data_IF_708836237777
#
_entry.id   IF_708836237777
#
_cell.length_a   1.000
_cell.length_b   1.000
_cell.length_c   1.000
_cell.angle_alpha   90.00
_cell.angle_beta   90.00
_cell.angle_gamma   90.00
#
_symmetry.space_group_name_H-M   'P 1'
#
loop_
_entity.id
_entity.type
_entity.pdbx_description
1 polymer ?
2 polymer ?
3 polymer ?
#
loop_
_entity_poly.entity_id
_entity_poly.type
_entity_poly.pdbx_seq_one_letter_code
_entity_poly.pdbx_strand_id
3 'polyribonucleotide' 'GGGGCUAGGCCGGGGGGUUCGGCGUCCCCUGUAACCGGAAACCGCCGAUAUGCCGGGGCCGAAGCCCGAGGGGCGGUUCCCGUAAGGGUUCCCACCCUCGGGCGUGCCU(CCC)' ?
#
# COMPACT_ATOMS: atom_id res chain seq x y z
N UNK A 2 10.43 17.01 -36.38
CA UNK A 2 9.08 17.51 -36.61
C UNK A 2 8.47 18.28 -35.42
N UNK A 3 8.05 19.53 -35.69
CA UNK A 3 7.28 20.30 -34.72
C UNK A 3 5.88 19.70 -34.62
N UNK A 4 5.29 19.64 -33.42
CA UNK A 4 3.92 19.11 -33.30
C UNK A 4 2.86 20.16 -32.93
N UNK A 5 1.65 19.95 -33.46
CA UNK A 5 0.55 20.90 -33.31
C UNK A 5 -0.19 20.72 -31.98
N UNK A 6 -0.72 19.51 -31.76
CA UNK A 6 -1.50 19.21 -30.54
C UNK A 6 -0.76 18.23 -29.62
N UNK A 7 -1.21 18.16 -28.37
CA UNK A 7 -0.50 17.41 -27.34
C UNK A 7 -0.62 15.90 -27.49
N UNK A 8 -1.85 15.41 -27.62
CA UNK A 8 -2.08 13.97 -27.79
C UNK A 8 -1.41 13.43 -29.07
N UNK A 9 -1.38 14.26 -30.12
CA UNK A 9 -0.71 13.91 -31.38
C UNK A 9 0.79 13.73 -31.17
N UNK A 10 1.40 14.68 -30.46
CA UNK A 10 2.80 14.59 -30.06
C UNK A 10 3.04 13.33 -29.22
N UNK A 11 2.33 13.25 -28.08
CA UNK A 11 2.48 12.13 -27.13
C UNK A 11 2.55 10.77 -27.81
N UNK A 12 1.57 10.49 -28.67
CA UNK A 12 1.49 9.20 -29.36
C UNK A 12 2.73 8.86 -30.18
N UNK A 13 3.43 9.87 -30.71
CA UNK A 13 4.68 9.64 -31.46
C UNK A 13 5.89 9.63 -30.55
N UNK A 14 5.86 10.55 -29.58
CA UNK A 14 6.88 10.61 -28.53
C UNK A 14 7.04 9.27 -27.85
N UNK A 15 5.94 8.65 -27.45
CA UNK A 15 5.98 7.31 -26.88
C UNK A 15 6.68 6.32 -27.83
N UNK A 16 6.10 6.15 -29.03
CA UNK A 16 6.63 5.21 -30.03
C UNK A 16 8.13 5.39 -30.25
N UNK A 17 8.55 6.64 -30.42
CA UNK A 17 9.97 6.96 -30.60
C UNK A 17 10.83 6.45 -29.43
N UNK A 18 10.31 6.56 -28.20
CA UNK A 18 10.99 6.05 -27.02
C UNK A 18 11.00 4.53 -26.98
N UNK A 19 9.81 3.93 -27.17
CA UNK A 19 9.65 2.47 -27.23
C UNK A 19 10.58 1.83 -28.27
N UNK A 20 10.74 2.48 -29.42
CA UNK A 20 11.66 1.98 -30.46
C UNK A 20 13.02 1.61 -29.88
N UNK A 21 13.71 2.60 -29.32
CA UNK A 21 14.97 2.38 -28.61
C UNK A 21 15.00 3.27 -27.36
N UNK A 22 14.53 2.74 -26.22
CA UNK A 22 14.54 3.44 -24.93
C UNK A 22 15.91 3.99 -24.53
N UNK A 23 16.96 3.21 -24.73
CA UNK A 23 18.31 3.58 -24.26
C UNK A 23 18.87 4.76 -25.01
N UNK A 24 18.71 4.76 -26.32
CA UNK A 24 19.34 5.77 -27.19
C UNK A 24 18.42 6.98 -27.44
N UNK A 25 17.72 7.44 -26.41
CA UNK A 25 16.74 8.52 -26.53
C UNK A 25 16.69 9.37 -25.27
N UNK A 26 16.14 10.57 -25.40
CA UNK A 26 16.02 11.49 -24.26
C UNK A 26 14.82 12.41 -24.38
N UNK A 27 14.51 13.06 -23.25
CA UNK A 27 13.34 13.92 -23.15
C UNK A 27 13.72 15.21 -22.43
N UNK A 28 13.83 16.29 -23.19
CA UNK A 28 14.24 17.57 -22.63
C UNK A 28 13.04 18.47 -22.40
N UNK A 29 13.10 19.22 -21.31
CA UNK A 29 12.08 20.20 -20.94
C UNK A 29 12.75 21.50 -20.53
N UNK A 30 12.54 22.55 -21.33
CA UNK A 30 12.96 23.89 -20.96
C UNK A 30 11.75 24.70 -20.52
N UNK A 31 11.91 25.44 -19.42
CA UNK A 31 10.86 26.30 -18.90
C UNK A 31 11.38 27.72 -18.81
N UNK A 32 10.54 28.68 -19.22
CA UNK A 32 10.96 30.07 -19.34
C UNK A 32 9.96 31.01 -18.65
N UNK A 33 10.33 31.50 -17.46
CA UNK A 33 9.48 32.42 -16.69
C UNK A 33 9.71 33.87 -17.09
N UNK A 34 10.89 34.18 -17.61
CA UNK A 34 11.17 35.50 -18.14
C UNK A 34 10.26 35.80 -19.34
N UNK A 35 10.21 34.86 -20.27
CA UNK A 35 9.42 35.00 -21.51
C UNK A 35 8.05 34.33 -21.42
N UNK A 36 7.79 33.60 -20.32
CA UNK A 36 6.48 33.02 -20.07
C UNK A 36 6.09 31.91 -21.03
N UNK A 37 6.96 30.92 -21.19
CA UNK A 37 6.70 29.81 -22.11
C UNK A 37 7.43 28.51 -21.73
N UNK A 38 7.14 27.45 -22.49
CA UNK A 38 7.64 26.12 -22.19
C UNK A 38 7.87 25.28 -23.44
N UNK A 39 9.13 24.92 -23.67
CA UNK A 39 9.51 24.01 -24.76
C UNK A 39 9.61 22.60 -24.21
N UNK A 40 9.35 21.61 -25.06
CA UNK A 40 9.54 20.21 -24.71
C UNK A 40 9.91 19.37 -25.94
N UNK A 41 10.87 18.48 -25.73
CA UNK A 41 11.51 17.76 -26.83
C UNK A 41 11.71 16.29 -26.47
N UNK A 42 11.46 15.44 -27.46
CA UNK A 42 11.73 14.02 -27.38
C UNK A 42 12.56 13.64 -28.60
N UNK A 43 13.59 12.85 -28.38
CA UNK A 43 14.58 12.62 -29.42
C UNK A 43 15.61 11.52 -29.12
N UNK A 44 15.78 10.62 -30.09
CA UNK A 44 17.06 9.98 -30.33
C UNK A 44 17.76 10.94 -31.26
N UNK A 45 19.02 10.74 -31.55
CA UNK A 45 19.75 11.73 -32.34
C UNK A 45 19.50 11.61 -33.85
N UNK A 46 18.49 10.81 -34.23
CA UNK A 46 18.07 10.64 -35.62
C UNK A 46 16.83 11.48 -35.93
N UNK A 47 15.80 11.36 -35.10
CA UNK A 47 14.54 12.10 -35.27
C UNK A 47 14.29 12.97 -34.06
N UNK A 48 13.84 14.20 -34.27
CA UNK A 48 13.62 15.13 -33.15
C UNK A 48 12.18 15.66 -33.13
N UNK A 49 11.41 15.24 -32.14
CA UNK A 49 10.00 15.61 -32.03
C UNK A 49 9.85 16.65 -30.92
N UNK A 50 9.16 17.75 -31.23
CA UNK A 50 9.18 18.92 -30.34
C UNK A 50 7.80 19.59 -30.24
N UNK A 51 7.53 20.18 -29.08
CA UNK A 51 6.23 20.81 -28.80
C UNK A 51 6.34 22.04 -27.89
N UNK A 52 6.60 23.20 -28.50
CA UNK A 52 6.71 24.45 -27.75
C UNK A 52 5.34 25.02 -27.46
N UNK A 53 5.14 25.56 -26.26
CA UNK A 53 3.84 26.14 -25.88
C UNK A 53 3.98 27.37 -24.98
N UNK A 54 2.98 28.26 -25.08
CA UNK A 54 2.79 29.34 -24.11
C UNK A 54 1.50 29.10 -23.33
N UNK A 55 1.13 27.83 -23.17
CA UNK A 55 -0.14 27.44 -22.57
C UNK A 55 0.04 26.98 -21.12
N UNK A 56 -0.64 27.66 -20.19
CA UNK A 56 -0.63 27.27 -18.78
C UNK A 56 -1.46 26.00 -18.53
N UNK A 57 -2.34 25.66 -19.48
CA UNK A 57 -3.24 24.50 -19.37
C UNK A 57 -2.49 23.17 -19.58
N UNK A 58 -1.40 23.22 -20.34
CA UNK A 58 -0.61 22.03 -20.68
C UNK A 58 0.25 21.51 -19.52
N UNK A 59 0.53 22.38 -18.55
CA UNK A 59 1.42 22.03 -17.44
C UNK A 59 1.02 20.69 -16.84
N UNK A 60 -0.26 20.56 -16.49
CA UNK A 60 -0.82 19.31 -15.95
C UNK A 60 -0.65 18.13 -16.91
N UNK A 61 -0.85 18.38 -18.20
CA UNK A 61 -0.69 17.32 -19.21
C UNK A 61 0.75 16.83 -19.27
N UNK A 62 1.70 17.76 -19.21
CA UNK A 62 3.13 17.42 -19.30
C UNK A 62 3.65 16.79 -18.01
N UNK A 63 3.34 17.41 -16.87
CA UNK A 63 3.81 16.88 -15.57
C UNK A 63 3.34 15.44 -15.34
N UNK A 64 2.25 15.06 -16.01
CA UNK A 64 1.84 13.66 -16.09
C UNK A 64 2.75 12.91 -17.05
N UNK A 65 2.82 13.37 -18.29
CA UNK A 65 3.61 12.70 -19.34
C UNK A 65 5.06 12.43 -18.94
N UNK A 66 5.63 13.27 -18.08
CA UNK A 66 6.92 12.95 -17.45
C UNK A 66 6.81 11.65 -16.65
N UNK A 67 5.97 11.66 -15.62
CA UNK A 67 5.75 10.51 -14.76
C UNK A 67 5.44 9.24 -15.58
N UNK A 68 4.66 9.43 -16.65
CA UNK A 68 4.28 8.35 -17.56
C UNK A 68 5.49 7.67 -18.20
N UNK A 69 6.54 8.44 -18.47
CA UNK A 69 7.76 7.88 -19.04
C UNK A 69 8.56 7.13 -17.99
N UNK A 70 8.90 7.84 -16.91
CA UNK A 70 9.71 7.28 -15.83
C UNK A 70 9.37 5.84 -15.58
N UNK A 71 8.09 5.60 -15.28
CA UNK A 71 7.55 4.26 -14.97
C UNK A 71 8.10 3.17 -15.91
N UNK A 72 8.01 3.44 -17.20
CA UNK A 72 8.40 2.47 -18.22
C UNK A 72 9.92 2.31 -18.25
N UNK A 73 10.62 3.40 -17.97
CA UNK A 73 12.08 3.38 -17.91
C UNK A 73 12.55 2.59 -16.74
N UNK A 74 11.77 2.61 -15.67
CA UNK A 74 12.06 1.81 -14.50
C UNK A 74 11.68 0.34 -14.72
N UNK A 75 10.39 0.07 -14.88
CA UNK A 75 9.90 -1.31 -15.03
C UNK A 75 10.32 -1.92 -16.37
N UNK B 1 29.82 16.94 -10.68
CA UNK B 1 28.41 17.36 -10.91
C UNK B 1 27.59 16.72 -9.84
N UNK B 2 26.84 17.53 -9.10
CA UNK B 2 26.16 17.01 -7.92
C UNK B 2 25.11 15.95 -8.31
N UNK B 3 25.47 14.71 -8.00
CA UNK B 3 24.55 13.59 -8.05
C UNK B 3 23.94 13.47 -6.66
N UNK B 4 22.63 13.69 -6.58
CA UNK B 4 21.94 13.82 -5.31
C UNK B 4 20.83 12.79 -5.18
N UNK B 5 20.25 12.72 -3.99
CA UNK B 5 19.10 11.87 -3.73
C UNK B 5 17.80 12.60 -3.99
N UNK B 6 16.76 11.81 -4.27
CA UNK B 6 15.43 12.32 -4.64
C UNK B 6 15.04 13.57 -3.86
N UNK B 7 15.35 13.60 -2.57
CA UNK B 7 15.06 14.77 -1.74
C UNK B 7 15.88 15.98 -2.19
N UNK B 8 17.21 15.91 -2.08
CA UNK B 8 18.06 17.07 -2.38
C UNK B 8 18.00 17.47 -3.85
N UNK B 9 17.65 16.54 -4.74
CA UNK B 9 17.33 16.91 -6.11
C UNK B 9 16.11 17.83 -6.13
N UNK B 10 15.05 17.44 -5.42
CA UNK B 10 13.81 18.22 -5.35
C UNK B 10 14.03 19.55 -4.63
N UNK B 11 14.93 19.56 -3.65
CA UNK B 11 15.33 20.80 -2.98
C UNK B 11 16.07 21.70 -3.96
N UNK B 12 17.14 21.17 -4.55
CA UNK B 12 18.01 21.95 -5.43
C UNK B 12 17.33 22.38 -6.73
N UNK B 13 16.29 21.66 -7.14
CA UNK B 13 15.53 22.03 -8.34
C UNK B 13 14.72 23.31 -8.07
N UNK B 14 13.98 23.31 -6.96
CA UNK B 14 13.23 24.49 -6.53
C UNK B 14 14.14 25.70 -6.47
N UNK B 15 15.36 25.51 -5.95
CA UNK B 15 16.37 26.56 -5.96
C UNK B 15 16.61 27.11 -7.38
N UNK B 16 16.74 26.21 -8.36
CA UNK B 16 16.89 26.63 -9.75
C UNK B 16 15.66 27.40 -10.22
N UNK B 17 14.50 26.75 -10.13
CA UNK B 17 13.23 27.37 -10.53
C UNK B 17 13.02 28.76 -9.92
N UNK B 18 13.43 28.91 -8.67
CA UNK B 18 13.38 30.18 -7.94
C UNK B 18 14.39 31.17 -8.50
N UNK B 19 15.65 30.75 -8.54
CA UNK B 19 16.72 31.62 -9.02
C UNK B 19 16.50 32.12 -10.45
N UNK B 20 15.89 31.28 -11.28
CA UNK B 20 15.59 31.64 -12.67
C UNK B 20 14.15 32.12 -12.83
N UNK B 21 13.90 33.35 -12.34
CA UNK B 21 12.55 33.94 -12.34
C UNK B 21 12.45 35.07 -13.37
N UNK B 22 13.20 36.15 -13.16
CA UNK B 22 13.22 37.28 -14.09
C UNK B 22 14.32 37.14 -15.15
N UNK B 23 15.28 36.23 -14.91
CA UNK B 23 16.40 36.03 -15.82
C UNK B 23 16.98 34.61 -15.69
N UNK B 24 16.73 33.77 -16.68
CA UNK B 24 17.31 32.43 -16.74
C UNK B 24 16.42 31.36 -17.36
N UNK B 25 17.05 30.37 -17.98
CA UNK B 25 16.37 29.18 -18.49
C UNK B 25 16.69 27.99 -17.59
N UNK B 26 15.73 27.06 -17.48
CA UNK B 26 15.88 25.87 -16.62
C UNK B 26 15.55 24.58 -17.36
N UNK B 27 16.59 23.84 -17.72
CA UNK B 27 16.44 22.59 -18.43
C UNK B 27 16.36 21.41 -17.45
N UNK B 28 15.46 20.48 -17.76
CA UNK B 28 15.30 19.22 -17.03
C UNK B 28 15.28 18.05 -18.03
N UNK B 29 16.41 17.35 -18.15
CA UNK B 29 16.51 16.25 -19.09
C UNK B 29 16.39 14.90 -18.40
N UNK B 30 15.52 14.07 -18.98
CA UNK B 30 15.08 12.80 -18.43
C UNK B 30 15.57 11.70 -19.35
N UNK B 31 16.18 10.65 -18.81
CA UNK B 31 16.79 9.61 -19.67
C UNK B 31 16.87 8.25 -18.99
N UNK B 32 16.52 7.17 -19.71
CA UNK B 32 16.62 5.84 -19.13
C UNK B 32 18.09 5.55 -18.86
N UNK B 33 18.41 5.33 -17.59
CA UNK B 33 19.80 5.22 -17.18
C UNK B 33 20.33 3.81 -17.40
N UNK B 34 21.55 3.71 -17.94
CA UNK B 34 22.17 2.42 -18.25
C UNK B 34 22.74 1.73 -17.01
N UNK B 35 23.12 2.51 -16.02
CA UNK B 35 23.88 2.00 -14.89
C UNK B 35 25.35 1.98 -15.27
N UNK B 36 25.81 3.09 -15.86
CA UNK B 36 27.19 3.23 -16.32
C UNK B 36 27.95 4.20 -15.43
N UNK B 37 29.26 3.97 -15.30
CA UNK B 37 30.16 4.94 -14.68
C UNK B 37 31.46 5.12 -15.50
N UNK B 38 31.50 4.57 -16.71
CA UNK B 38 32.73 4.51 -17.51
C UNK B 38 32.38 4.29 -18.99
N UNK B 39 33.41 4.24 -19.88
CA UNK B 39 33.21 3.86 -21.28
C UNK B 39 32.26 2.67 -21.50
N UNK B 51 24.37 -3.07 -16.42
CA UNK B 51 23.90 -4.02 -15.42
C UNK B 51 22.49 -3.66 -14.91
N UNK B 52 22.36 -2.57 -14.15
CA UNK B 52 21.08 -2.10 -13.64
C UNK B 52 20.48 -1.08 -14.60
N UNK B 53 19.68 -1.57 -15.56
CA UNK B 53 18.96 -0.72 -16.52
C UNK B 53 17.46 -0.55 -16.14
N UNK B 54 17.19 -0.68 -14.84
CA UNK B 54 15.90 -0.34 -14.25
C UNK B 54 15.92 1.06 -13.64
N UNK B 55 16.96 1.83 -13.95
CA UNK B 55 17.18 3.14 -13.36
C UNK B 55 16.78 4.24 -14.33
N UNK B 56 16.26 5.34 -13.78
CA UNK B 56 15.91 6.50 -14.60
C UNK B 56 16.73 7.70 -14.16
N UNK B 57 17.57 8.21 -15.05
CA UNK B 57 18.37 9.40 -14.77
C UNK B 57 17.58 10.66 -15.05
N UNK B 58 17.58 11.54 -14.04
CA UNK B 58 17.02 12.87 -14.16
C UNK B 58 18.16 13.88 -13.94
N UNK B 59 18.46 14.66 -14.99
CA UNK B 59 19.46 15.74 -14.93
C UNK B 59 18.74 17.09 -15.00
N UNK B 60 19.26 18.09 -14.27
CA UNK B 60 18.61 19.39 -14.22
C UNK B 60 19.64 20.51 -14.12
N UNK B 61 19.45 21.56 -14.93
CA UNK B 61 20.41 22.67 -14.92
C UNK B 61 19.83 24.02 -15.36
N UNK B 62 20.52 25.07 -14.95
CA UNK B 62 20.22 26.43 -15.37
C UNK B 62 21.37 26.97 -16.22
N UNK B 63 22.22 26.06 -16.70
CA UNK B 63 23.46 26.43 -17.36
C UNK B 63 24.59 26.55 -16.35
N UNK B 64 24.45 27.50 -15.44
CA UNK B 64 25.50 27.84 -14.48
C UNK B 64 25.80 26.74 -13.45
N UNK B 65 24.79 25.96 -13.06
CA UNK B 65 24.98 24.86 -12.10
C UNK B 65 24.09 23.67 -12.43
N UNK B 66 24.68 22.47 -12.37
CA UNK B 66 23.97 21.24 -12.75
C UNK B 66 23.74 20.36 -11.53
N UNK B 67 22.54 19.79 -11.44
CA UNK B 67 22.23 18.79 -10.42
C UNK B 67 21.63 17.56 -11.09
N UNK B 68 21.72 16.40 -10.44
CA UNK B 68 21.09 15.21 -11.00
C UNK B 68 20.66 14.18 -9.95
N UNK B 69 19.90 13.20 -10.41
CA UNK B 69 19.49 12.10 -9.55
C UNK B 69 19.09 10.86 -10.35
N UNK B 70 19.27 9.69 -9.73
CA UNK B 70 18.87 8.41 -10.30
C UNK B 70 17.65 7.85 -9.54
N UNK B 71 16.61 7.53 -10.30
CA UNK B 71 15.32 7.08 -9.76
C UNK B 71 15.17 5.58 -10.01
N UNK B 72 14.82 4.86 -8.94
CA UNK B 72 14.68 3.39 -8.95
C UNK B 72 13.28 2.96 -8.54
N UNK B 73 12.87 1.76 -8.99
CA UNK B 73 11.50 1.25 -8.76
C UNK B 73 10.99 1.43 -7.33
N UNK B 74 11.86 1.25 -6.35
CA UNK B 74 11.48 1.33 -4.94
C UNK B 74 11.36 2.76 -4.39
N UNK B 75 11.46 3.77 -5.26
CA UNK B 75 11.07 5.14 -4.91
C UNK B 75 10.48 5.92 -6.09
N UNK B 76 9.82 5.22 -7.02
CA UNK B 76 9.19 5.87 -8.17
C UNK B 76 7.90 6.55 -7.74
N UNK B 77 6.92 5.76 -7.31
CA UNK B 77 5.60 6.30 -6.95
C UNK B 77 5.65 7.35 -5.84
N UNK B 78 6.74 7.32 -5.06
CA UNK B 78 7.04 8.36 -4.08
C UNK B 78 7.56 9.63 -4.77
N UNK B 79 8.53 9.45 -5.65
CA UNK B 79 9.12 10.55 -6.42
C UNK B 79 8.12 11.11 -7.42
N UNK B 80 7.54 10.24 -8.25
CA UNK B 80 6.46 10.58 -9.20
C UNK B 80 5.48 11.65 -8.69
N UNK B 81 5.10 11.55 -7.42
CA UNK B 81 4.19 12.51 -6.80
C UNK B 81 4.90 13.80 -6.49
N UNK B 82 6.04 13.70 -5.80
CA UNK B 82 6.81 14.85 -5.35
C UNK B 82 7.28 15.73 -6.49
N UNK B 83 7.92 15.10 -7.48
CA UNK B 83 8.40 15.77 -8.68
C UNK B 83 7.26 16.47 -9.43
N UNK B 84 6.13 15.79 -9.57
CA UNK B 84 4.96 16.37 -10.24
C UNK B 84 4.40 17.54 -9.44
N UNK B 85 4.26 17.38 -8.12
CA UNK B 85 3.86 18.50 -7.26
C UNK B 85 4.79 19.69 -7.45
N UNK B 86 6.08 19.46 -7.21
CA UNK B 86 7.09 20.51 -7.29
C UNK B 86 7.12 21.17 -8.66
N UNK B 87 7.06 20.36 -9.70
CA UNK B 87 7.01 20.84 -11.07
C UNK B 87 5.76 21.67 -11.32
N UNK B 88 4.64 21.24 -10.74
CA UNK B 88 3.38 21.99 -10.85
C UNK B 88 3.45 23.33 -10.13
N UNK B 89 4.04 23.33 -8.92
CA UNK B 89 4.06 24.52 -8.05
C UNK B 89 4.92 25.67 -8.56
N UNK B 90 5.92 25.37 -9.38
CA UNK B 90 6.86 26.39 -9.88
C UNK B 90 6.69 26.80 -11.35
N UNK B 91 6.05 25.95 -12.16
CA UNK B 91 5.86 26.24 -13.59
C UNK B 91 4.56 26.97 -13.79
N UNK B 92 4.59 28.28 -13.58
CA UNK B 92 3.41 29.15 -13.71
C UNK B 92 3.65 30.35 -14.63
N UNK B 93 2.64 30.70 -15.42
CA UNK B 93 2.74 31.78 -16.40
C UNK B 93 2.02 31.44 -17.68
N UNK C 2 -10.48 -14.55 -1.34
CA UNK C 2 -11.87 -14.68 -1.73
C UNK C 2 -12.87 -14.34 -0.61
N UNK C 3 -13.44 -13.14 -0.68
CA UNK C 3 -14.46 -12.71 0.29
C UNK C 3 -15.80 -13.36 0.00
N UNK C 4 -16.60 -13.54 1.06
CA UNK C 4 -17.97 -14.03 0.92
C UNK C 4 -18.98 -12.97 1.35
N UNK C 5 -20.23 -13.15 0.93
CA UNK C 5 -21.35 -12.28 1.32
C UNK C 5 -22.43 -13.11 2.02
N UNK C 6 -22.82 -14.20 1.38
CA UNK C 6 -23.72 -15.19 1.96
C UNK C 6 -23.04 -15.89 3.13
N UNK C 7 -23.17 -15.30 4.32
CA UNK C 7 -22.56 -15.83 5.53
C UNK C 7 -22.67 -17.36 5.60
N UNK C 8 -23.88 -17.86 5.43
CA UNK C 8 -24.16 -19.28 5.60
C UNK C 8 -23.32 -20.19 4.68
N UNK C 9 -22.86 -19.65 3.55
CA UNK C 9 -21.90 -20.35 2.69
C UNK C 9 -20.47 -20.22 3.25
N UNK C 10 -20.12 -18.99 3.65
CA UNK C 10 -18.82 -18.70 4.25
C UNK C 10 -18.48 -19.74 5.33
N UNK C 11 -19.43 -19.98 6.23
CA UNK C 11 -19.25 -21.01 7.26
C UNK C 11 -19.01 -22.38 6.61
N UNK C 12 -19.90 -22.72 5.67
CA UNK C 12 -19.86 -24.00 4.95
C UNK C 12 -18.52 -24.26 4.28
N UNK C 13 -17.83 -23.20 3.88
CA UNK C 13 -16.46 -23.32 3.39
C UNK C 13 -15.51 -23.42 4.56
N UNK C 14 -15.58 -22.43 5.45
CA UNK C 14 -14.69 -22.33 6.61
C UNK C 14 -14.51 -23.68 7.30
N UNK C 15 -15.62 -24.28 7.70
CA UNK C 15 -15.57 -25.55 8.42
C UNK C 15 -14.93 -26.69 7.60
N UNK C 16 -15.09 -26.65 6.28
CA UNK C 16 -14.46 -27.64 5.40
C UNK C 16 -12.96 -27.39 5.35
N UNK C 17 -12.59 -26.11 5.20
CA UNK C 17 -11.20 -25.71 5.23
C UNK C 17 -10.53 -26.12 6.54
N UNK C 18 -11.28 -26.00 7.65
CA UNK C 18 -10.79 -26.47 8.94
C UNK C 18 -10.63 -27.99 8.94
N UNK C 19 -11.75 -28.66 8.71
CA UNK C 19 -11.80 -30.13 8.71
C UNK C 19 -10.68 -30.72 7.85
N UNK C 20 -10.40 -30.06 6.73
CA UNK C 20 -9.32 -30.48 5.83
C UNK C 20 -7.95 -30.51 6.52
N UNK C 21 -7.63 -29.51 7.33
CA UNK C 21 -6.34 -29.49 8.07
C UNK C 21 -6.40 -28.60 9.32
N UNK C 22 -7.08 -29.08 10.37
CA UNK C 22 -7.37 -28.31 11.58
C UNK C 22 -6.14 -27.78 12.32
N UNK C 23 -5.03 -28.50 12.27
CA UNK C 23 -3.79 -28.04 12.92
C UNK C 23 -3.06 -27.04 12.07
N UNK C 24 -3.50 -26.85 10.81
CA UNK C 24 -3.02 -25.73 10.00
C UNK C 24 -3.97 -24.55 10.09
N UNK C 25 -5.25 -24.81 9.96
CA UNK C 25 -6.25 -23.73 9.86
C UNK C 25 -6.35 -22.87 11.12
N UNK C 26 -6.37 -21.56 10.92
CA UNK C 26 -6.60 -20.58 11.98
C UNK C 26 -7.79 -19.70 11.62
N UNK C 27 -8.30 -19.00 12.65
CA UNK C 27 -9.53 -18.23 12.55
C UNK C 27 -9.42 -16.89 13.29
N UNK C 28 -9.36 -15.80 12.52
CA UNK C 28 -9.19 -14.46 13.05
C UNK C 28 -10.51 -13.68 13.07
N UNK C 29 -10.69 -12.88 14.11
CA UNK C 29 -11.79 -11.95 14.22
C UNK C 29 -11.22 -10.58 14.56
N UNK C 30 -11.74 -9.54 13.93
CA UNK C 30 -11.26 -8.16 14.13
C UNK C 30 -12.44 -7.20 14.21
N UNK C 31 -12.52 -6.44 15.31
CA UNK C 31 -13.61 -5.50 15.52
C UNK C 31 -13.09 -4.08 15.74
N UNK C 32 -13.84 -3.11 15.23
CA UNK C 32 -13.37 -1.72 15.20
C UNK C 32 -14.54 -0.74 15.44
N UNK C 33 -14.88 -0.56 16.71
CA UNK C 33 -15.99 0.29 17.14
C UNK C 33 -15.97 1.67 16.51
N UNK C 34 -14.79 2.28 16.42
CA UNK C 34 -14.62 3.61 15.84
C UNK C 34 -15.01 3.67 14.36
N UNK C 35 -15.03 2.52 13.68
CA UNK C 35 -15.57 2.45 12.32
C UNK C 35 -16.92 1.72 12.26
N UNK C 36 -17.33 1.10 13.37
CA UNK C 36 -18.62 0.44 13.44
C UNK C 36 -18.72 -0.68 12.43
N UNK C 37 -17.72 -1.56 12.45
CA UNK C 37 -17.68 -2.71 11.55
C UNK C 37 -16.72 -3.78 12.04
N UNK C 38 -16.89 -5.00 11.52
CA UNK C 38 -15.98 -6.08 11.87
C UNK C 38 -15.71 -7.00 10.68
N UNK C 39 -14.64 -7.79 10.82
CA UNK C 39 -14.25 -8.76 9.80
C UNK C 39 -13.96 -10.10 10.46
N UNK C 40 -14.15 -11.17 9.69
CA UNK C 40 -13.86 -12.53 10.16
C UNK C 40 -13.11 -13.27 9.06
N UNK C 41 -11.95 -13.82 9.43
CA UNK C 41 -11.08 -14.49 8.48
C UNK C 41 -10.87 -15.92 8.95
N UNK C 42 -10.79 -16.84 8.02
CA UNK C 42 -10.44 -18.22 8.33
C UNK C 42 -9.53 -18.71 7.24
N UNK C 43 -8.47 -19.41 7.66
CA UNK C 43 -7.41 -19.71 6.72
C UNK C 43 -6.38 -20.71 7.25
N UNK C 44 -6.09 -21.74 6.45
CA UNK C 44 -4.77 -22.37 6.45
C UNK C 44 -3.97 -21.45 5.54
N UNK C 45 -2.66 -21.63 5.44
CA UNK C 45 -1.88 -20.62 4.75
C UNK C 45 -1.85 -20.69 3.22
N UNK C 46 -2.69 -21.54 2.63
CA UNK C 46 -2.85 -21.59 1.17
C UNK C 46 -4.17 -20.95 0.77
N UNK C 47 -5.27 -21.50 1.27
CA UNK C 47 -6.61 -20.99 0.97
C UNK C 47 -6.98 -19.96 2.01
N UNK C 48 -7.74 -18.93 1.62
CA UNK C 48 -8.20 -17.92 2.57
C UNK C 48 -9.67 -17.56 2.37
N UNK C 49 -10.42 -17.52 3.48
CA UNK C 49 -11.85 -17.24 3.42
C UNK C 49 -12.16 -16.08 4.34
N UNK C 50 -12.83 -15.05 3.82
CA UNK C 50 -13.01 -13.81 4.56
C UNK C 50 -14.42 -13.25 4.45
N UNK C 51 -14.88 -12.64 5.55
CA UNK C 51 -16.22 -12.10 5.64
C UNK C 51 -16.22 -10.79 6.43
N UNK C 52 -16.44 -9.67 5.74
CA UNK C 52 -16.55 -8.36 6.37
C UNK C 52 -18.00 -7.95 6.53
N UNK C 53 -18.35 -7.33 7.65
CA UNK C 53 -19.71 -6.77 7.82
C UNK C 53 -19.82 -5.68 8.87
N UNK C 54 -20.87 -4.87 8.70
CA UNK C 54 -21.21 -3.77 9.61
C UNK C 54 -22.67 -3.91 10.07
N UNK C 55 -23.11 -5.16 10.18
CA UNK C 55 -24.51 -5.49 10.47
C UNK C 55 -24.63 -6.19 11.82
N UNK C 56 -25.47 -5.63 12.70
CA UNK C 56 -25.66 -6.18 14.03
C UNK C 56 -26.06 -7.65 14.04
N UNK C 57 -26.80 -8.08 13.02
CA UNK C 57 -27.37 -9.44 12.96
C UNK C 57 -26.33 -10.55 12.90
N UNK C 58 -25.12 -10.22 12.43
CA UNK C 58 -24.08 -11.21 12.22
C UNK C 58 -23.41 -11.67 13.53
N UNK C 59 -23.26 -10.74 14.47
CA UNK C 59 -22.60 -11.01 15.76
C UNK C 59 -23.04 -12.36 16.35
N UNK C 60 -24.34 -12.64 16.27
CA UNK C 60 -24.90 -13.92 16.75
C UNK C 60 -24.41 -15.12 15.93
N UNK C 61 -24.55 -15.03 14.61
CA UNK C 61 -24.07 -16.09 13.73
C UNK C 61 -22.61 -16.37 14.05
N UNK C 62 -21.84 -15.30 14.21
CA UNK C 62 -20.40 -15.36 14.43
C UNK C 62 -20.05 -15.96 15.79
N UNK C 63 -20.66 -15.43 16.85
CA UNK C 63 -20.43 -15.96 18.18
C UNK C 63 -20.85 -17.44 18.25
N UNK C 64 -21.94 -17.79 17.58
CA UNK C 64 -22.35 -19.20 17.48
C UNK C 64 -21.55 -19.99 16.42
N UNK C 65 -20.59 -19.34 15.77
CA UNK C 65 -19.63 -20.00 14.90
C UNK C 65 -18.35 -20.29 15.69
N UNK C 66 -17.81 -19.25 16.31
CA UNK C 66 -16.73 -19.41 17.31
C UNK C 66 -17.11 -20.49 18.31
N UNK C 67 -18.31 -20.38 18.86
CA UNK C 67 -18.86 -21.39 19.75
C UNK C 67 -18.86 -22.77 19.11
N UNK C 68 -19.15 -22.83 17.82
CA UNK C 68 -19.19 -24.10 17.09
C UNK C 68 -17.81 -24.71 16.87
N UNK C 69 -16.82 -23.86 16.61
CA UNK C 69 -15.48 -24.32 16.24
C UNK C 69 -14.65 -24.82 17.42
N UNK C 70 -14.76 -24.15 18.57
CA UNK C 70 -14.05 -24.58 19.77
C UNK C 70 -14.30 -26.05 19.97
N UNK C 71 -15.59 -26.39 20.14
CA UNK C 71 -16.07 -27.79 20.24
C UNK C 71 -15.18 -28.78 19.49
N UNK C 72 -15.00 -28.51 18.20
CA UNK C 72 -14.35 -29.44 17.28
C UNK C 72 -12.85 -29.49 17.48
N UNK C 73 -12.26 -28.34 17.81
CA UNK C 73 -10.83 -28.25 18.10
C UNK C 73 -10.55 -28.98 19.37
N UNK C 74 -11.47 -28.87 20.32
CA UNK C 74 -11.29 -29.41 21.65
C UNK C 74 -11.53 -30.91 21.70
N UNK C 75 -12.69 -31.35 21.22
CA UNK C 75 -13.08 -32.76 21.33
C UNK C 75 -12.42 -33.63 20.26
N UNK D 1 4.45 -12.41 26.93
CA UNK D 1 2.99 -12.34 26.63
C UNK D 1 2.22 -12.88 27.78
N UNK D 2 0.95 -12.49 27.86
CA UNK D 2 0.15 -12.82 29.02
C UNK D 2 -0.72 -14.05 28.74
N UNK D 3 -0.25 -15.20 29.21
CA UNK D 3 -1.02 -16.44 29.17
C UNK D 3 -1.86 -16.47 30.43
N UNK D 4 -3.17 -16.55 30.26
CA UNK D 4 -4.10 -16.41 31.37
C UNK D 4 -5.05 -17.59 31.51
N UNK D 5 -5.67 -17.65 32.69
CA UNK D 5 -6.70 -18.65 32.98
C UNK D 5 -7.92 -18.35 32.13
N UNK D 6 -8.56 -19.41 31.65
CA UNK D 6 -9.78 -19.30 30.85
C UNK D 6 -10.73 -18.24 31.38
N UNK D 7 -10.95 -18.25 32.69
CA UNK D 7 -11.83 -17.29 33.38
C UNK D 7 -11.30 -15.84 33.29
N UNK D 8 -10.00 -15.66 33.50
CA UNK D 8 -9.40 -14.32 33.54
C UNK D 8 -9.18 -13.72 32.16
N UNK D 9 -8.98 -14.57 31.15
CA UNK D 9 -8.91 -14.10 29.76
C UNK D 9 -10.12 -13.26 29.37
N UNK D 10 -11.28 -13.58 29.94
CA UNK D 10 -12.53 -12.90 29.62
C UNK D 10 -12.63 -11.52 30.27
N UNK D 11 -12.29 -11.42 31.55
CA UNK D 11 -12.29 -10.13 32.23
C UNK D 11 -11.18 -9.21 31.71
N UNK D 12 -10.18 -9.79 31.05
CA UNK D 12 -9.15 -9.02 30.37
C UNK D 12 -9.65 -8.59 28.99
N UNK D 13 -10.07 -9.57 28.20
CA UNK D 13 -10.59 -9.31 26.86
C UNK D 13 -11.70 -8.26 26.90
N UNK D 14 -12.60 -8.39 27.88
CA UNK D 14 -13.68 -7.42 28.08
C UNK D 14 -13.12 -6.03 28.42
N UNK D 15 -12.04 -5.98 29.19
CA UNK D 15 -11.40 -4.70 29.53
C UNK D 15 -10.65 -4.12 28.33
N UNK D 16 -10.26 -4.98 27.40
CA UNK D 16 -9.53 -4.57 26.20
C UNK D 16 -10.46 -3.82 25.25
N UNK D 17 -11.59 -4.43 24.92
CA UNK D 17 -12.64 -3.79 24.12
C UNK D 17 -12.95 -2.36 24.55
N UNK D 18 -12.95 -2.12 25.85
CA UNK D 18 -13.27 -0.79 26.39
C UNK D 18 -12.17 0.24 26.17
N UNK D 19 -10.94 -0.18 25.87
CA UNK D 19 -9.86 0.77 25.60
C UNK D 19 -9.92 1.22 24.14
N UNK D 20 -10.53 0.40 23.29
CA UNK D 20 -10.47 0.59 21.85
C UNK D 20 -11.85 0.92 21.25
N UNK D 21 -12.59 1.81 21.91
CA UNK D 21 -13.89 2.26 21.39
C UNK D 21 -13.72 3.55 20.58
N UNK D 22 -13.02 4.52 21.16
CA UNK D 22 -12.75 5.77 20.47
C UNK D 22 -11.63 5.64 19.43
N UNK D 23 -10.94 4.51 19.42
CA UNK D 23 -9.88 4.26 18.44
C UNK D 23 -9.44 2.80 18.50
N UNK D 24 -8.49 2.43 17.65
CA UNK D 24 -7.83 1.13 17.73
C UNK D 24 -8.65 -0.07 17.27
N UNK D 25 -7.94 -1.07 16.75
CA UNK D 25 -8.55 -2.34 16.34
C UNK D 25 -8.38 -3.35 17.47
N UNK D 26 -9.23 -4.36 17.49
CA UNK D 26 -9.18 -5.42 18.50
C UNK D 26 -9.27 -6.77 17.80
N UNK D 27 -8.17 -7.53 17.84
CA UNK D 27 -8.12 -8.81 17.15
C UNK D 27 -8.41 -9.95 18.12
N UNK D 28 -8.97 -11.04 17.60
CA UNK D 28 -9.13 -12.29 18.35
C UNK D 28 -8.79 -13.52 17.48
N UNK D 29 -7.56 -14.01 17.61
CA UNK D 29 -7.13 -15.22 16.92
C UNK D 29 -7.57 -16.42 17.76
N UNK D 30 -8.06 -17.46 17.10
CA UNK D 30 -8.52 -18.65 17.79
C UNK D 30 -8.18 -19.88 16.96
N UNK D 31 -7.42 -20.82 17.53
CA UNK D 31 -6.96 -21.96 16.72
C UNK D 31 -6.73 -23.23 17.53
N UNK D 32 -6.66 -24.37 16.84
CA UNK D 32 -6.41 -25.64 17.53
C UNK D 32 -4.97 -25.67 18.02
N UNK D 33 -4.79 -26.08 19.27
CA UNK D 33 -3.49 -26.02 19.94
C UNK D 33 -3.06 -27.42 20.40
N UNK D 34 -1.82 -27.78 20.08
CA UNK D 34 -1.28 -29.11 20.43
C UNK D 34 -0.34 -29.05 21.64
N UNK D 35 -0.58 -28.10 22.55
CA UNK D 35 0.21 -28.00 23.77
C UNK D 35 1.68 -27.66 23.60
N UNK D 36 2.13 -27.51 22.37
CA UNK D 36 3.54 -27.28 22.06
C UNK D 36 4.06 -26.13 22.91
N UNK D 37 5.24 -26.30 23.50
CA UNK D 37 5.90 -25.21 24.23
C UNK D 37 7.31 -24.90 23.71
N UNK D 38 7.79 -25.68 22.75
CA UNK D 38 9.09 -25.49 22.10
C UNK D 38 8.97 -25.91 20.62
N UNK D 39 10.01 -25.66 19.81
CA UNK D 39 10.00 -26.21 18.44
C UNK D 39 9.98 -27.75 18.41
N UNK D 51 2.13 -34.87 23.76
CA UNK D 51 1.70 -34.52 22.41
C UNK D 51 0.18 -34.64 22.20
N UNK D 52 -0.59 -34.12 23.16
CA UNK D 52 -2.06 -34.15 23.10
C UNK D 52 -2.59 -33.06 22.17
N UNK D 53 -3.79 -33.28 21.65
CA UNK D 53 -4.40 -32.38 20.65
C UNK D 53 -5.80 -31.90 21.05
N UNK D 54 -6.17 -32.10 22.32
CA UNK D 54 -7.53 -31.82 22.77
C UNK D 54 -7.73 -30.41 23.33
N UNK D 55 -7.01 -29.42 22.78
CA UNK D 55 -7.03 -28.07 23.32
C UNK D 55 -7.14 -27.02 22.22
N UNK D 56 -7.89 -25.96 22.52
CA UNK D 56 -7.97 -24.81 21.62
C UNK D 56 -7.30 -23.61 22.30
N UNK D 57 -6.82 -22.68 21.49
CA UNK D 57 -6.05 -21.54 21.96
C UNK D 57 -6.59 -20.23 21.40
N UNK D 58 -6.74 -19.27 22.30
CA UNK D 58 -7.24 -17.95 21.96
C UNK D 58 -6.22 -16.87 22.29
N UNK D 59 -5.90 -16.05 21.28
CA UNK D 59 -5.12 -14.83 21.45
C UNK D 59 -6.02 -13.61 21.20
N UNK D 60 -5.84 -12.58 22.03
CA UNK D 60 -6.47 -11.30 21.81
C UNK D 60 -5.44 -10.19 21.95
N UNK D 61 -5.61 -9.14 21.16
CA UNK D 61 -4.67 -8.03 21.14
C UNK D 61 -5.28 -6.78 20.54
N UNK D 62 -4.75 -5.63 20.94
CA UNK D 62 -5.15 -4.35 20.39
C UNK D 62 -4.00 -3.72 19.61
N UNK D 63 -3.02 -4.54 19.22
CA UNK D 63 -1.81 -4.06 18.56
C UNK D 63 -0.66 -3.80 19.51
N UNK D 64 -0.96 -3.68 20.82
CA UNK D 64 0.05 -3.31 21.80
C UNK D 64 0.13 -4.32 22.95
N UNK D 65 -0.98 -4.53 23.64
CA UNK D 65 -1.04 -5.49 24.74
C UNK D 65 -1.67 -6.80 24.26
N UNK D 66 -0.98 -7.91 24.51
CA UNK D 66 -1.44 -9.23 24.07
C UNK D 66 -1.89 -10.06 25.25
N UNK D 67 -3.02 -10.74 25.10
CA UNK D 67 -3.45 -11.71 26.10
C UNK D 67 -3.82 -13.00 25.40
N UNK D 68 -3.74 -14.12 26.12
CA UNK D 68 -4.10 -15.39 25.53
C UNK D 68 -4.59 -16.36 26.58
N UNK D 69 -5.22 -17.42 26.10
CA UNK D 69 -5.63 -18.48 26.99
C UNK D 69 -5.89 -19.75 26.21
N UNK D 70 -5.72 -20.86 26.91
CA UNK D 70 -5.98 -22.17 26.35
C UNK D 70 -7.25 -22.73 26.99
N UNK D 71 -8.15 -23.19 26.14
CA UNK D 71 -9.40 -23.79 26.57
C UNK D 71 -9.37 -25.26 26.20
N UNK D 72 -9.76 -26.10 27.16
CA UNK D 72 -9.87 -27.54 26.97
C UNK D 72 -11.22 -28.06 27.44
N UNK D 73 -11.53 -29.28 27.00
CA UNK D 73 -12.88 -29.89 27.14
C UNK D 73 -13.60 -29.60 28.45
N UNK D 74 -12.88 -29.69 29.57
CA UNK D 74 -13.46 -29.50 30.89
C UNK D 74 -14.11 -28.12 31.08
N UNK D 75 -13.52 -27.10 30.48
CA UNK D 75 -13.99 -25.73 30.68
C UNK D 75 -14.63 -25.11 29.44
N UNK D 76 -14.96 -25.93 28.44
CA UNK D 76 -15.53 -25.39 27.19
C UNK D 76 -16.94 -24.86 27.41
N UNK D 77 -17.86 -25.74 27.80
CA UNK D 77 -19.26 -25.32 27.99
C UNK D 77 -19.40 -24.03 28.80
N UNK D 78 -18.60 -23.90 29.86
CA UNK D 78 -18.59 -22.67 30.65
C UNK D 78 -18.08 -21.49 29.83
N UNK D 79 -16.95 -21.68 29.17
CA UNK D 79 -16.30 -20.62 28.41
C UNK D 79 -17.19 -20.16 27.25
N UNK D 80 -17.44 -21.06 26.29
CA UNK D 80 -18.37 -20.85 25.16
C UNK D 80 -19.48 -19.88 25.49
N UNK D 81 -20.23 -20.18 26.55
CA UNK D 81 -21.35 -19.35 26.99
C UNK D 81 -20.92 -17.95 27.32
N UNK D 82 -19.97 -17.80 28.25
CA UNK D 82 -19.60 -16.47 28.76
C UNK D 82 -18.84 -15.63 27.74
N UNK D 83 -18.16 -16.30 26.81
CA UNK D 83 -17.47 -15.67 25.69
C UNK D 83 -18.49 -15.23 24.63
N UNK D 84 -19.24 -16.19 24.12
CA UNK D 84 -20.35 -15.90 23.20
C UNK D 84 -21.17 -14.72 23.73
N UNK D 85 -21.49 -14.78 25.02
CA UNK D 85 -22.26 -13.73 25.68
C UNK D 85 -21.45 -12.43 25.84
N UNK D 86 -20.15 -12.56 26.08
CA UNK D 86 -19.26 -11.40 26.14
C UNK D 86 -19.27 -10.65 24.81
N UNK D 87 -18.82 -11.31 23.75
CA UNK D 87 -18.81 -10.71 22.41
C UNK D 87 -20.08 -9.91 22.17
N UNK D 88 -21.23 -10.56 22.33
CA UNK D 88 -22.53 -9.92 22.08
C UNK D 88 -22.70 -8.59 22.80
N UNK D 89 -22.21 -8.49 24.02
CA UNK D 89 -22.34 -7.26 24.80
C UNK D 89 -21.33 -6.18 24.39
N UNK D 90 -20.29 -6.55 23.65
CA UNK D 90 -19.21 -5.61 23.30
C UNK D 90 -19.03 -5.30 21.81
N UNK D 91 -19.63 -6.11 20.94
CA UNK D 91 -19.57 -5.87 19.51
C UNK D 91 -20.88 -5.22 19.15
N UNK D 92 -20.96 -3.93 19.48
CA UNK D 92 -22.12 -3.10 19.19
C UNK D 92 -21.73 -2.04 18.15
N UNK D 93 -22.60 -1.06 17.92
CA UNK D 93 -22.32 0.00 16.95
C UNK D 93 -22.37 -0.54 15.53
N UNK D 94 -23.53 -1.12 15.18
CA UNK D 94 -23.79 -1.72 13.87
C UNK D 94 -25.27 -1.57 13.51
#
# INVERSE_FOLDING_TARGET
XPQYQTWEEFSRAAEKLYLADPMKARVVLKYRHSDGNLCVKVTDDLVCLVYKTDQAQDVKKIEKFHSQLMRLMVAKEARNVTXET
MVLLESEQFLTELTRLFQKCRTSGSVYITLKKYDGRTKPIPKKGTVEGFEPADNKCLLRATDGKKKISTVVSSKEVNKFQMAYSNLLRANMDGLKKRDKKNKTKKTK
XPQYQTWEEFSRAAEKLYLADPMKARVVLKYRHSDGNLCVKVTDDLVCLVYKTDQAQDVKKIEKFHSQLMRLMVAKEARNVTXET
MVLLESEQFLTELTRLFQKCRTSGSVYITLKKYDGRTKPIPKKGTVEGFEPADNKCLLRATDGKKKISTVVSSKEVNKFQMAYSNLLRANMDGLKKRDKKNKTKKTK
#
